data_IF_179678626904
#
_entry.id   IF_179678626904
#
_cell.length_a   1.000
_cell.length_b   1.000
_cell.length_c   1.000
_cell.angle_alpha   90.00
_cell.angle_beta   90.00
_cell.angle_gamma   90.00
#
_symmetry.space_group_name_H-M   'P 1'
#
loop_
_entity.id
_entity.type
_entity.pdbx_description
1 polymer ?
#
# COMPACT_ATOMS: atom_id res chain seq x y z
N UNK A 1 -27.74 35.25 -1.69
CA UNK A 1 -26.88 34.63 -2.36
C UNK A 1 -25.42 34.79 -2.25
N UNK A 2 -24.32 35.64 -2.25
CA UNK A 2 -23.16 36.24 -2.32
C UNK A 2 -22.27 35.46 -0.80
N UNK A 3 -23.56 35.84 0.06
CA UNK A 3 -22.61 35.56 1.50
C UNK A 3 -22.17 33.82 1.63
N UNK A 4 -23.60 32.99 1.35
CA UNK A 4 -23.60 31.47 1.49
C UNK A 4 -21.80 31.15 0.90
N UNK A 5 -21.66 31.68 0.11
CA UNK A 5 -20.62 31.08 -0.85
C UNK A 5 -19.27 31.07 -0.13
N UNK A 6 -18.77 32.82 0.24
CA UNK A 6 -17.68 32.98 0.85
C UNK A 6 -17.69 32.02 2.46
N UNK A 7 -18.77 31.88 2.90
CA UNK A 7 -19.19 31.02 3.87
C UNK A 7 -19.07 29.31 3.91
N UNK A 8 -18.90 29.15 2.85
CA UNK A 8 -18.35 27.80 1.96
C UNK A 8 -17.18 27.69 2.19
N UNK A 9 -16.62 28.41 1.24
CA UNK A 9 -15.07 28.65 1.53
C UNK A 9 -14.11 28.76 2.61
N UNK A 10 -15.17 29.78 2.98
CA UNK A 10 -14.39 30.00 4.74
C UNK A 10 -14.41 28.68 5.78
N UNK A 11 -15.17 27.91 5.33
CA UNK A 11 -15.47 26.37 5.74
C UNK A 11 -14.75 25.60 5.04
N UNK A 12 -14.59 25.39 3.79
CA UNK A 12 -13.65 24.37 3.15
C UNK A 12 -12.53 24.63 3.34
N UNK A 13 -11.99 26.01 3.59
CA UNK A 13 -10.19 26.14 3.99
C UNK A 13 -9.95 26.20 6.03
N UNK A 14 -11.74 25.86 6.29
CA UNK A 14 -11.47 25.56 7.68
C UNK A 14 -11.71 23.60 7.75
N UNK A 15 -11.92 23.00 6.42
CA UNK A 15 -11.18 21.41 6.58
C UNK A 15 -9.95 21.05 6.49
N UNK A 16 -9.63 21.32 8.26
CA UNK A 16 -8.61 21.38 8.36
C UNK A 16 -7.32 20.25 7.28
N UNK A 17 -6.27 20.67 7.28
CA UNK A 17 -5.25 20.15 6.89
C UNK A 17 -4.36 18.49 6.78
N UNK A 18 -5.63 18.17 7.39
CA UNK A 18 -5.54 16.11 7.72
C UNK A 18 -5.43 15.47 6.51
N UNK A 19 -5.99 15.95 5.79
CA UNK A 19 -5.28 14.86 4.42
C UNK A 19 -4.82 15.21 3.68
N UNK A 20 -3.82 15.91 4.53
CA UNK A 20 -2.62 15.84 3.81
C UNK A 20 -1.12 14.91 3.33
N UNK A 21 -1.52 13.82 4.62
CA UNK A 21 -0.44 12.88 4.65
C UNK A 21 -0.64 11.28 4.71
N UNK A 22 -1.16 10.96 4.34
CA UNK A 22 -1.37 9.01 4.10
C UNK A 22 0.03 8.96 3.13
N UNK A 23 1.52 9.63 3.92
CA UNK A 23 2.75 9.50 3.41
C UNK A 23 3.04 7.84 3.25
N UNK A 24 2.76 6.99 1.84
CA UNK A 24 3.11 5.92 2.05
C UNK A 24 4.86 5.77 2.00
N UNK A 25 4.98 5.01 3.36
CA UNK A 25 5.92 4.50 3.61
C UNK A 25 6.69 3.28 2.73
N UNK A 26 7.64 3.58 1.79
CA UNK A 26 8.11 2.50 1.13
C UNK A 26 9.72 2.11 1.67
N UNK A 27 10.13 0.72 1.45
CA UNK A 27 11.08 0.25 2.22
C UNK A 27 12.34 0.95 1.81
N UNK A 28 13.25 1.09 2.23
CA UNK A 28 14.65 1.40 2.17
C UNK A 28 15.61 0.71 2.17
N UNK A 29 15.25 -0.80 1.68
CA UNK A 29 16.58 -1.77 1.85
C UNK A 29 17.54 -1.25 0.56
N UNK A 30 18.66 -1.82 0.58
CA UNK A 30 19.64 -1.60 -0.07
C UNK A 30 18.44 -2.52 -1.72
N UNK A 31 18.09 -3.29 -1.42
CA UNK A 31 17.50 -4.24 -2.77
C UNK A 31 16.98 -3.38 -3.21
N UNK A 32 15.57 -2.72 -2.51
CA UNK A 32 14.54 -1.74 -3.23
C UNK A 32 14.95 -0.58 -3.50
N UNK A 33 16.23 0.17 -3.26
CA UNK A 33 16.78 1.60 -3.43
C UNK A 33 17.68 0.71 -4.89
N UNK A 34 18.38 -0.30 -5.27
CA UNK A 34 19.08 -0.43 -6.46
C UNK A 34 17.72 -0.71 -7.41
N UNK A 35 16.42 -1.78 -7.12
CA UNK A 35 15.56 -1.94 -8.05
C UNK A 35 14.68 -0.87 -8.34
N UNK A 36 14.47 0.31 -7.96
CA UNK A 36 14.00 1.93 -8.23
C UNK A 36 14.62 2.47 -8.95
N UNK A 37 16.17 2.32 -9.15
CA UNK A 37 17.15 3.08 -9.88
C UNK A 37 16.92 2.24 -11.37
N UNK A 38 16.74 1.19 -11.09
CA UNK A 38 16.56 -0.12 -12.19
C UNK A 38 15.58 -0.43 -13.04
N UNK A 39 14.57 0.38 -12.23
CA UNK A 39 12.48 -0.40 -13.00
C UNK A 39 12.57 0.48 -14.09
N UNK A 40 13.54 1.89 -14.71
CA UNK A 40 12.99 2.38 -15.56
C UNK A 40 14.03 2.18 -17.39
N UNK A 41 14.84 1.08 -16.52
CA UNK A 41 15.73 0.31 -17.16
C UNK A 41 15.63 -0.93 -18.07
N UNK A 42 14.79 -1.86 -16.76
CA UNK A 42 14.25 -3.42 -17.26
C UNK A 42 14.08 -3.20 -18.60
N UNK A 43 12.52 -1.96 -18.80
CA UNK A 43 11.70 -2.29 -19.85
C UNK A 43 12.59 -2.39 -21.04
N UNK A 44 13.72 -0.89 -21.17
CA UNK A 44 14.38 -0.49 -21.96
C UNK A 44 15.50 -1.54 -22.59
N UNK A 45 16.26 -2.53 -21.42
CA UNK A 45 16.94 -3.41 -22.03
C UNK A 45 16.20 -4.29 -22.82
N UNK A 46 15.11 -4.91 -22.14
CA UNK A 46 14.05 -5.75 -23.02
C UNK A 46 14.06 -5.84 -24.31
N UNK A 47 14.03 -4.70 -24.68
CA UNK A 47 13.37 -4.19 -26.16
C UNK A 47 14.56 -4.19 -26.89
N UNK A 48 16.04 -3.77 -26.27
CA UNK A 48 17.27 -4.05 -26.74
C UNK A 48 17.40 -5.11 -27.20
N UNK A 49 16.99 -6.03 -26.14
CA UNK A 49 17.19 -7.30 -26.34
C UNK A 49 17.23 -8.20 -27.60
N UNK A 50 15.93 -7.73 -28.32
CA UNK A 50 15.49 -8.27 -29.74
C UNK A 50 16.70 -7.80 -30.83
N UNK A 51 17.39 -6.89 -30.65
CA UNK A 51 18.62 -6.51 -31.43
C UNK A 51 19.76 -7.25 -30.68
N UNK A 52 19.90 -7.21 -29.78
CA UNK A 52 20.93 -7.82 -28.99
C UNK A 52 21.06 -8.51 -28.20
N UNK A 53 21.06 -9.91 -28.06
CA UNK A 53 20.41 -10.92 -27.04
C UNK A 53 21.56 -11.11 -25.74
N UNK A 54 22.78 -10.50 -26.10
CA UNK A 54 23.83 -10.07 -24.80
C UNK A 54 22.63 -8.95 -24.02
N UNK A 55 22.23 -8.57 -24.29
CA UNK A 55 21.38 -7.17 -23.08
C UNK A 55 20.58 -8.34 -22.26
N UNK A 56 19.93 -9.24 -22.75
CA UNK A 56 19.40 -9.99 -21.68
C UNK A 56 20.11 -10.94 -20.62
N UNK A 57 21.17 -10.94 -20.67
CA UNK A 57 21.84 -11.61 -19.61
C UNK A 57 22.45 -10.34 -18.57
N UNK A 58 22.37 -9.22 -19.54
CA UNK A 58 22.41 -7.80 -18.14
C UNK A 58 21.29 -8.11 -17.45
N UNK A 59 20.02 -8.15 -17.83
CA UNK A 59 18.75 -8.41 -17.00
C UNK A 59 18.82 -9.00 -16.12
N UNK A 60 18.93 -10.90 -16.90
CA UNK A 60 19.41 -11.77 -15.49
C UNK A 60 20.45 -11.38 -14.55
N UNK A 61 21.42 -10.81 -15.04
CA UNK A 61 22.33 -10.26 -13.73
C UNK A 61 21.87 -9.27 -12.93
N UNK A 62 20.97 -8.52 -13.90
CA UNK A 62 20.04 -7.14 -12.24
C UNK A 62 19.39 -7.89 -11.56
N UNK A 63 18.65 -8.97 -12.30
CA UNK A 63 17.77 -9.81 -11.91
C UNK A 63 18.40 -10.76 -10.56
N UNK A 64 19.20 -11.20 -10.88
CA UNK A 64 20.07 -11.95 -9.92
C UNK A 64 20.86 -11.39 -8.73
N UNK A 65 21.43 -10.39 -9.08
CA UNK A 65 22.31 -9.47 -7.92
C UNK A 65 21.29 -8.74 -6.94
N UNK A 66 19.71 -8.09 -7.57
CA UNK A 66 18.34 -7.87 -6.96
C UNK A 66 17.84 -9.07 -6.01
N UNK A 67 17.98 -10.12 -6.48
CA UNK A 67 17.94 -11.38 -5.60
C UNK A 67 18.60 -12.24 -4.33
N UNK A 68 19.79 -12.16 -5.09
CA UNK A 68 20.63 -13.43 -4.16
C UNK A 68 21.71 -12.31 -3.60
N UNK A 69 22.20 -11.33 -4.14
CA UNK A 69 23.03 -10.20 -3.94
C UNK A 69 23.61 -9.46 -2.95
N UNK A 70 22.24 -8.73 -2.97
CA UNK A 70 22.02 -7.72 -1.81
C UNK A 70 21.03 -8.71 -0.14
N UNK A 71 21.48 -8.07 0.32
CA UNK A 71 21.21 -8.03 1.66
C UNK A 71 19.35 -7.85 1.50
N UNK A 72 18.26 -8.70 1.74
CA UNK A 72 17.07 -8.29 2.06
C UNK A 72 16.17 -7.97 3.30
N UNK A 73 17.32 -7.57 3.93
CA UNK A 73 16.63 -6.91 5.57
C UNK A 73 15.87 -6.02 5.43
N UNK A 74 14.41 -6.23 5.43
CA UNK A 74 13.74 -5.03 5.75
C UNK A 74 14.00 -3.64 6.56
N UNK A 75 14.29 -2.85 6.07
CA UNK A 75 14.55 -1.39 6.79
C UNK A 75 13.77 -0.87 6.85
N UNK A 76 12.74 -0.50 7.94
CA UNK A 76 12.21 0.61 8.27
C UNK A 76 12.56 2.04 8.21
N UNK A 77 11.75 3.16 7.37
CA UNK A 77 12.26 4.19 7.78
C UNK A 77 12.17 4.67 9.17
N UNK A 78 13.16 5.33 10.08
CA UNK A 78 13.09 5.94 11.11
C UNK A 78 12.16 6.89 11.25
N UNK A 79 11.18 7.03 11.75
CA UNK A 79 10.04 7.78 12.04
C UNK A 79 10.57 9.28 13.18
N UNK A 80 10.76 10.47 12.62
CA UNK A 80 10.66 11.45 13.31
C UNK A 80 9.71 11.16 14.68
N UNK A 81 10.15 11.40 16.12
CA UNK A 81 8.61 12.06 16.86
C UNK A 81 8.11 12.74 16.37
N UNK A 82 8.43 14.09 15.85
CA UNK A 82 7.03 14.76 15.71
C UNK A 82 6.09 13.68 14.38
N UNK A 83 6.23 13.14 13.40
CA UNK A 83 5.26 12.25 12.71
C UNK A 83 4.49 11.21 13.62
N UNK A 84 4.48 11.09 14.56
CA UNK A 84 3.91 10.03 16.18
C UNK A 84 2.82 11.39 16.25
N UNK A 85 1.66 9.95 16.70
CA UNK A 85 0.07 11.35 16.67
C UNK A 85 0.47 11.71 18.40
N UNK A 86 0.00 13.22 18.40
CA UNK A 86 0.20 13.89 19.57
C UNK A 86 -1.20 13.40 20.53
N UNK A 87 -0.92 13.54 21.27
CA UNK A 87 -2.26 13.90 21.98
C UNK A 87 -3.22 15.19 21.65
N UNK A 88 -2.72 16.17 20.89
CA UNK A 88 -4.09 17.53 20.34
C UNK A 88 -4.67 16.95 19.52
N UNK A 89 -3.68 16.32 18.58
CA UNK A 89 -4.52 15.30 17.26
C UNK A 89 -5.39 14.12 17.89
N UNK A 90 -5.15 13.89 18.88
CA UNK A 90 -6.30 12.48 19.00
C UNK A 90 -7.20 13.08 19.92
N UNK A 91 -7.12 14.12 20.47
CA UNK A 91 -8.36 15.13 20.34
C UNK A 91 -9.54 15.66 19.60
N UNK A 92 -8.77 16.26 18.42
CA UNK A 92 -9.42 16.73 17.43
C UNK A 92 -10.25 15.76 16.70
N UNK A 93 -9.38 14.43 16.85
CA UNK A 93 -10.19 13.39 15.76
C UNK A 93 -11.15 13.37 16.31
N UNK A 94 -11.22 12.92 17.86
CA UNK A 94 -12.19 12.57 18.42
C UNK A 94 -13.16 13.78 18.25
N UNK A 95 -13.30 14.63 18.92
CA UNK A 95 -13.93 15.54 18.73
C UNK A 95 -14.61 15.70 17.52
N UNK A 96 -13.57 15.68 16.24
CA UNK A 96 -14.23 15.31 14.54
C UNK A 96 -15.41 14.14 14.68
N UNK A 97 -15.39 13.23 15.19
CA UNK A 97 -16.21 11.76 14.84
C UNK A 97 -17.18 12.29 15.50
N UNK A 98 -17.61 12.76 17.03
CA UNK A 98 -18.83 13.41 17.83
C UNK A 98 -19.45 14.51 16.80
N UNK A 99 -18.87 15.35 16.31
CA UNK A 99 -19.71 16.35 15.30
C UNK A 99 -20.34 15.77 14.18
N UNK A 100 -19.78 14.73 13.71
CA UNK A 100 -20.67 14.22 12.51
C UNK A 100 -21.60 13.56 12.55
N UNK A 101 -21.81 12.58 13.41
CA UNK A 101 -23.14 12.08 14.33
C UNK A 101 -23.93 12.78 14.31
N UNK A 102 -23.76 14.17 15.14
CA UNK A 102 -24.98 15.09 15.17
C UNK A 102 -25.68 15.39 13.88
N UNK A 103 -24.55 15.80 13.13
CA UNK A 103 -25.27 16.96 11.63
C UNK A 103 -26.15 15.73 11.28
N UNK A 104 -26.39 14.39 11.11
CA UNK A 104 -26.39 13.32 10.21
C UNK A 104 -27.92 13.12 10.99
N UNK A 105 -28.73 13.44 12.07
CA UNK A 105 -29.60 12.99 13.19
C UNK A 105 -30.82 14.13 12.95
N UNK A 106 -30.69 15.21 11.88
CA UNK A 106 -31.80 16.17 12.25
C UNK A 106 -32.76 16.35 10.94
N UNK A 107 -32.29 15.32 9.78
CA UNK A 107 -33.26 15.13 8.33
C UNK A 107 -33.79 13.78 9.14
N UNK A 108 -35.14 13.71 9.46
CA UNK A 108 -35.51 12.37 9.59
C UNK A 108 -36.00 11.88 7.71
N UNK A 109 -35.72 10.59 7.75
CA UNK A 109 -36.37 9.95 6.23
C UNK A 109 -35.96 8.92 5.51
N UNK A 110 -35.61 7.93 5.83
CA UNK A 110 -35.87 6.40 5.07
C UNK A 110 -34.55 6.45 3.86
N UNK A 111 -33.42 6.63 4.14
CA UNK A 111 -32.20 6.37 3.27
C UNK A 111 -31.36 5.44 4.18
N UNK A 112 -31.74 4.02 4.13
CA UNK A 112 -30.80 3.01 4.13
C UNK A 112 -29.42 3.44 4.83
N UNK A 113 -28.92 3.50 5.80
CA UNK A 113 -27.12 3.30 6.69
C UNK A 113 -26.86 2.11 6.24
N UNK A 114 -26.29 1.88 4.88
CA UNK A 114 -25.22 0.94 4.70
C UNK A 114 -23.95 1.19 4.06
N UNK A 115 -23.80 2.56 4.05
CA UNK A 115 -22.27 2.94 3.32
C UNK A 115 -21.13 3.60 4.43
N UNK A 116 -21.26 3.81 5.32
CA UNK A 116 -20.57 4.75 6.69
C UNK A 116 -19.93 3.31 7.78
N UNK A 117 -20.13 2.34 7.80
CA UNK A 117 -19.41 1.08 8.52
C UNK A 117 -18.63 0.67 7.41
N UNK A 118 -18.50 0.82 6.36
CA UNK A 118 -17.62 -0.42 5.43
C UNK A 118 -16.50 0.56 5.33
N UNK A 119 -15.94 1.91 5.11
CA UNK A 119 -14.62 2.66 5.07
C UNK A 119 -13.82 1.86 5.84
N UNK A 120 -14.04 1.96 7.82
CA UNK A 120 -13.24 1.23 8.36
C UNK A 120 -13.37 0.02 8.63
N UNK A 121 -14.32 -1.02 7.70
CA UNK A 121 -13.90 -2.34 8.02
C UNK A 121 -13.51 -2.88 6.82
N UNK A 122 -13.70 -1.72 5.68
CA UNK A 122 -12.63 -2.57 4.11
C UNK A 122 -10.97 -2.09 3.91
N UNK A 123 -10.71 -1.34 4.94
CA UNK A 123 -9.16 -1.07 5.00
C UNK A 123 -8.68 -2.56 5.87
N UNK A 124 -9.43 -2.75 6.73
CA UNK A 124 -8.57 -3.97 8.16
C UNK A 124 -9.41 -5.33 7.34
N UNK A 125 -10.04 -5.11 6.26
CA UNK A 125 -10.46 -6.82 5.36
C UNK A 125 -9.03 -7.02 4.18
N UNK A 126 -8.43 -6.23 3.87
CA UNK A 126 -7.54 -5.69 2.94
C UNK A 126 -6.02 -5.96 3.23
N UNK A 127 -6.11 -6.06 4.58
CA UNK A 127 -4.78 -6.65 5.01
C UNK A 127 -4.49 -7.85 4.64
N UNK A 128 -3.45 -8.39 3.97
CA UNK A 128 -2.66 -9.56 3.50
C UNK A 128 -2.70 -10.73 5.01
N UNK A 129 -3.64 -11.74 4.44
CA UNK A 129 -3.96 -12.14 5.89
C UNK A 129 -2.48 -13.01 6.55
N UNK A 130 -1.42 -12.78 5.87
CA UNK A 130 0.16 -13.24 6.39
C UNK A 130 0.30 -12.05 7.46
N UNK A 131 -0.32 -10.84 7.45
CA UNK A 131 -0.26 -10.08 8.52
C UNK A 131 -1.37 -10.17 9.88
N UNK A 132 -2.12 -11.24 9.82
CA UNK A 132 -3.03 -11.29 11.11
C UNK A 132 -1.97 -12.28 12.02
N UNK A 133 -1.44 -12.91 11.66
CA UNK A 133 -0.25 -14.11 12.12
C UNK A 133 0.38 -13.13 13.37
N UNK A 134 0.85 -12.17 13.07
CA UNK A 134 1.59 -10.98 13.79
C UNK A 134 0.49 -10.90 15.03
N UNK A 135 -0.29 -11.43 16.07
CA UNK A 135 -0.46 -11.37 17.29
C UNK A 135 -1.09 -10.03 17.75
N UNK A 136 -1.85 -9.32 16.96
CA UNK A 136 -2.85 -7.82 16.28
C UNK A 136 -3.74 -8.98 17.85
N UNK A 137 -3.56 -8.31 19.22
CA UNK A 137 -4.69 -8.36 20.52
C UNK A 137 -5.59 -7.81 19.88
N UNK A 138 -6.54 -8.56 19.53
CA UNK A 138 -8.07 -7.96 19.41
C UNK A 138 -8.30 -7.33 20.50
N UNK A 139 -8.13 -6.31 20.52
CA UNK A 139 -8.54 -5.30 21.79
C UNK A 139 -10.37 -5.58 21.60
N UNK A 140 -10.71 -6.58 21.59
CA UNK A 140 -12.30 -6.44 21.79
C UNK A 140 -12.38 -5.78 23.47
N UNK A 141 -12.54 -4.15 22.87
CA UNK A 141 -13.66 -3.05 23.62
C UNK A 141 -15.06 -4.38 24.17
N UNK A 142 -14.66 -4.50 25.11
CA UNK A 142 -16.01 -5.20 25.66
C UNK A 142 -17.12 -3.59 25.77
N UNK A 143 -17.97 -3.90 25.25
CA UNK A 143 -19.22 -3.33 25.32
C UNK A 143 -20.12 -3.74 25.85
N UNK A 144 -19.32 -3.37 27.12
CA UNK A 144 -20.48 -4.19 28.22
C UNK A 144 -21.20 -2.89 28.47
N UNK A 145 -22.97 -3.62 28.68
CA UNK A 145 -23.77 -2.83 28.54
C UNK A 145 -24.08 -1.93 29.60
N UNK A 146 -23.70 -0.49 29.23
CA UNK A 146 -24.17 0.60 29.87
C UNK A 146 -25.60 0.33 29.55
N UNK A 147 -26.89 -0.54 30.53
CA UNK A 147 -28.26 -0.35 30.20
C UNK A 147 -28.81 1.03 30.64
N UNK A 148 -28.73 2.12 30.28
CA UNK A 148 -29.54 3.66 30.45
C UNK A 148 -31.11 3.48 30.58
N UNK A 149 -31.56 3.47 31.80
CA UNK A 149 -33.05 3.55 31.54
C UNK A 149 -33.55 4.57 30.85
N UNK A 150 -34.72 3.76 29.83
CA UNK A 150 -35.78 5.22 28.92
C UNK A 150 -36.60 5.36 30.53
N UNK A 151 -36.11 6.86 30.89
CA UNK A 151 -37.17 7.74 31.37
C UNK A 151 -36.97 8.82 31.59
N UNK A 152 -38.28 9.36 30.69
CA UNK A 152 -38.71 10.86 31.07
C UNK A 152 -38.11 12.12 30.76
N UNK A 153 -38.81 13.07 29.73
CA UNK A 153 -38.14 13.91 29.21
C UNK A 153 -37.80 15.52 29.80
N UNK A 154 -38.63 15.92 31.07
CA UNK A 154 -38.45 16.71 31.59
C UNK A 154 -37.93 17.38 32.61
N UNK A 155 -36.42 16.70 32.70
CA UNK A 155 -35.63 17.44 33.81
C UNK A 155 -34.19 17.96 32.89
N UNK A 156 -34.42 18.90 32.26
CA UNK A 156 -33.77 19.88 32.13
C UNK A 156 -33.66 21.16 33.07
N UNK A 157 -32.86 20.50 34.09
CA UNK A 157 -32.29 21.50 35.37
C UNK A 157 -30.94 21.54 34.96
N UNK A 158 -31.10 22.62 34.77
CA UNK A 158 -29.64 23.60 35.29
C UNK A 158 -28.60 22.84 35.90
N UNK A 159 -27.65 22.28 35.18
CA UNK A 159 -26.68 21.40 35.74
C UNK A 159 -25.27 22.77 35.53
N UNK A 160 -25.67 23.01 36.62
CA UNK A 160 -24.21 24.46 37.18
C UNK A 160 -23.02 23.54 38.06
N UNK A 161 -23.16 22.37 37.95
CA UNK A 161 -22.00 21.49 38.56
C UNK A 161 -20.83 21.18 37.48
N UNK A 162 -20.11 21.79 38.34
CA UNK A 162 -18.30 22.00 38.14
C UNK A 162 -17.97 20.78 38.31
N UNK A 163 -17.75 19.92 36.93
CA UNK A 163 -17.55 19.09 36.92
C UNK A 163 -16.30 18.39 37.68
N UNK A 164 -16.95 17.32 38.51
CA UNK A 164 -15.45 16.74 38.97
C UNK A 164 -14.64 16.64 37.78
N UNK A 165 -13.46 16.33 38.14
CA UNK A 165 -12.55 15.92 37.21
C UNK A 165 -12.20 14.14 37.68
N UNK A 166 -12.60 12.97 36.86
CA UNK A 166 -13.02 11.51 36.75
C UNK A 166 -11.08 11.68 37.52
N UNK A 167 -10.94 10.51 38.40
CA UNK A 167 -9.56 10.14 38.38
C UNK A 167 -9.15 9.41 38.06
N UNK A 168 -9.09 8.89 36.68
CA UNK A 168 -9.04 8.04 35.84
C UNK A 168 -8.42 8.63 34.22
N UNK A 169 -8.77 10.13 34.04
CA UNK A 169 -8.39 10.54 32.76
C UNK A 169 -6.88 10.72 32.54
N UNK A 170 -5.96 10.65 33.20
CA UNK A 170 -4.72 10.79 32.30
C UNK A 170 -4.27 9.06 32.27
N UNK A 171 -4.55 7.69 32.95
CA UNK A 171 -3.75 7.06 32.63
C UNK A 171 -4.80 6.41 31.46
N UNK A 172 -6.42 6.46 31.17
CA UNK A 172 -6.91 6.22 30.06
C UNK A 172 -6.31 7.13 28.79
N UNK A 173 -6.01 8.34 29.10
CA UNK A 173 -5.18 9.24 27.77
C UNK A 173 -4.13 8.47 27.40
N UNK A 174 -2.95 8.41 28.56
CA UNK A 174 -1.76 7.52 27.91
C UNK A 174 -2.07 6.00 27.61
N UNK A 175 -2.88 5.18 27.72
CA UNK A 175 -3.26 4.41 26.80
C UNK A 175 -4.00 4.53 25.78
N UNK A 176 -4.71 5.55 25.38
CA UNK A 176 -5.25 5.80 23.80
C UNK A 176 -4.11 6.41 23.06
N UNK A 177 -2.90 7.04 23.56
CA UNK A 177 -1.62 7.70 22.59
C UNK A 177 -1.14 6.21 22.82
N UNK A 178 -0.60 4.99 23.49
CA UNK A 178 0.12 4.26 23.26
C UNK A 178 -0.45 3.06 22.12
N UNK A 179 -2.06 2.94 22.08
CA UNK A 179 -2.61 2.27 21.07
C UNK A 179 -2.65 2.90 19.54
N UNK A 180 -2.55 4.31 19.41
CA UNK A 180 -2.54 5.21 18.80
C UNK A 180 -1.48 5.03 17.93
N UNK A 181 -0.19 5.06 18.77
CA UNK A 181 1.40 4.79 18.30
C UNK A 181 1.52 3.47 17.53
N UNK A 182 1.27 2.32 18.31
CA UNK A 182 0.82 0.77 17.61
C UNK A 182 0.23 0.80 16.89
N UNK A 183 -1.05 1.72 16.39
CA UNK A 183 -1.72 1.43 15.53
C UNK A 183 -1.03 1.93 14.37
N UNK A 184 -0.68 3.02 14.19
CA UNK A 184 0.11 3.93 12.92
C UNK A 184 1.36 2.61 12.70
N UNK A 185 2.30 2.26 13.82
CA UNK A 185 3.68 1.73 13.88
C UNK A 185 3.13 0.20 12.74
N UNK A 186 1.99 -0.18 13.12
CA UNK A 186 1.54 -1.32 12.17
C UNK A 186 1.32 -0.95 10.65
N UNK A 187 0.78 -0.08 10.78
CA UNK A 187 0.20 0.36 9.14
C UNK A 187 1.70 0.68 8.46
N UNK A 188 2.34 1.85 9.22
CA UNK A 188 3.73 1.90 8.62
C UNK A 188 4.53 0.69 7.95
N UNK A 189 4.43 -0.23 8.92
CA UNK A 189 5.01 -1.87 8.62
C UNK A 189 5.13 -2.65 7.81
N UNK A 190 2.68 -2.63 7.43
CA UNK A 190 2.31 -3.00 6.17
C UNK A 190 2.27 -2.42 5.06
N UNK A 191 2.81 -0.79 4.81
CA UNK A 191 2.69 -0.38 4.04
C UNK A 191 4.84 -0.60 3.39
N UNK A 192 4.94 -0.76 4.24
CA UNK A 192 6.87 -0.83 3.96
C UNK A 192 7.38 -2.39 3.65
N UNK A 193 5.73 -3.39 3.41
CA UNK A 193 5.51 -5.04 3.14
C UNK A 193 5.21 -4.58 2.06
N UNK A 194 4.53 -3.92 2.02
CA UNK A 194 3.46 -4.08 1.07
C UNK A 194 4.34 -3.71 -0.37
N UNK A 195 5.40 -2.14 -0.03
CA UNK A 195 6.16 -1.92 -0.73
C UNK A 195 7.12 -2.88 -1.32
N UNK A 196 7.69 -3.43 -0.29
CA UNK A 196 9.19 -4.60 -0.73
C UNK A 196 8.45 -5.57 -1.69
N UNK A 197 7.19 -6.13 -1.19
CA UNK A 197 6.26 -7.43 -1.96
C UNK A 197 6.03 -7.33 -3.75
N UNK A 198 5.44 -5.85 -3.77
CA UNK A 198 5.18 -5.57 -4.98
C UNK A 198 6.59 -4.87 -6.15
N UNK A 199 7.46 -4.53 -5.35
CA UNK A 199 8.81 -4.56 -6.17
C UNK A 199 9.48 -5.82 -6.20
N UNK A 200 9.17 -7.29 -5.29
CA UNK A 200 10.02 -8.46 -5.82
C UNK A 200 9.01 -9.18 -6.68
N UNK A 201 7.66 -9.31 -6.52
CA UNK A 201 6.53 -9.42 -8.23
C UNK A 201 7.22 -8.68 -9.31
N UNK A 202 7.42 -7.47 -9.16
CA UNK A 202 7.31 -6.75 -10.66
C UNK A 202 8.80 -7.38 -11.22
N UNK A 203 10.09 -7.41 -10.23
CA UNK A 203 10.99 -8.21 -11.28
C UNK A 203 10.96 -9.96 -11.53
N UNK A 204 10.11 -10.29 -10.68
CA UNK A 204 9.89 -11.99 -10.89
C UNK A 204 9.12 -11.78 -11.95
N UNK A 205 7.91 -10.91 -12.66
CA UNK A 205 7.56 -11.10 -13.51
C UNK A 205 7.98 -10.60 -14.90
N UNK A 206 9.08 -9.81 -14.73
CA UNK A 206 9.61 -9.49 -15.29
C UNK A 206 10.50 -9.88 -16.30
N UNK A 207 11.43 -11.53 -15.34
CA UNK A 207 12.15 -12.44 -15.60
C UNK A 207 11.48 -13.24 -16.12
N UNK A 208 10.18 -13.74 -16.36
CA UNK A 208 9.17 -14.72 -16.47
C UNK A 208 8.96 -14.22 -18.13
N UNK A 209 8.84 -13.19 -17.97
CA UNK A 209 8.95 -12.34 -19.97
C UNK A 209 10.22 -12.53 -20.37
N UNK A 210 11.18 -12.16 -20.11
CA UNK A 210 12.69 -12.53 -20.12
C UNK A 210 12.69 -13.98 -20.59
N UNK A 211 12.51 -14.64 -19.58
CA UNK A 211 12.72 -16.43 -20.25
C UNK A 211 11.69 -16.70 -21.24
N UNK A 212 10.22 -16.56 -21.28
CA UNK A 212 9.67 -16.56 -22.28
C UNK A 212 10.32 -16.27 -23.20
N UNK A 213 10.93 -14.92 -23.42
CA UNK A 213 11.19 -14.17 -24.95
C UNK A 213 12.64 -15.00 -25.02
N UNK A 214 13.61 -15.32 -24.01
CA UNK A 214 14.86 -16.27 -24.86
C UNK A 214 14.75 -17.36 -25.52
N UNK A 215 13.35 -18.12 -24.32
CA UNK A 215 13.25 -19.34 -25.15
C UNK A 215 12.63 -19.46 -26.64
N UNK A 216 11.59 -18.16 -27.42
CA UNK A 216 11.33 -18.32 -28.43
C UNK A 216 11.90 -17.92 -29.18
N UNK A 217 13.36 -17.28 -29.03
CA UNK A 217 14.14 -16.59 -29.56
C UNK A 217 15.23 -17.72 -29.96
N UNK A 218 15.29 -18.91 -28.82
CA UNK A 218 16.28 -20.11 -28.96
C UNK A 218 15.51 -20.45 -30.05
N UNK A 219 14.46 -21.23 -29.82
CA UNK A 219 12.99 -21.92 -31.22
C UNK A 219 13.25 -21.08 -32.55
N UNK A 220 13.79 -19.93 -32.96
CA UNK A 220 13.64 -19.17 -33.76
C UNK A 220 15.49 -19.80 -34.89
N UNK A 221 15.93 -19.38 -33.60
CA UNK A 221 17.21 -19.50 -34.17
C UNK A 221 17.93 -21.17 -34.26
N UNK A 222 17.31 -21.90 -33.54
CA UNK A 222 17.46 -23.70 -34.24
C UNK A 222 16.50 -23.86 -35.67
N UNK A 223 15.55 -22.98 -35.41
CA UNK A 223 14.57 -23.41 -36.69
C UNK A 223 15.79 -22.81 -37.99
N UNK A 224 15.83 -21.54 -38.14
CA UNK A 224 16.94 -21.02 -39.15
C UNK A 224 18.09 -21.80 -39.35
N UNK A 225 18.92 -22.55 -38.51
CA UNK A 225 19.72 -23.16 -38.54
C UNK A 225 19.66 -24.25 -39.04
N UNK A 226 18.51 -25.33 -38.92
CA UNK A 226 18.00 -26.13 -39.08
C UNK A 226 17.24 -26.11 -41.02
N UNK A 227 16.79 -25.30 -41.01
CA UNK A 227 16.71 -24.25 -42.47
C UNK A 227 18.04 -24.65 -43.55
N UNK A 228 18.82 -24.07 -42.68
CA UNK A 228 20.22 -23.41 -43.42
C UNK A 228 20.76 -25.00 -44.18
N UNK A 229 20.91 -25.72 -42.93
CA UNK A 229 21.69 -27.33 -42.98
C UNK A 229 20.75 -27.91 -43.77
N UNK A 230 19.57 -27.77 -44.00
CA UNK A 230 18.74 -28.43 -44.83
C UNK A 230 19.65 -28.05 -46.34
N UNK A 231 19.08 -26.82 -46.76
CA UNK A 231 18.94 -26.08 -47.62
C UNK A 231 20.66 -26.40 -48.28
N UNK A 232 22.06 -26.53 -47.06
CA UNK A 232 23.34 -26.92 -47.91
C UNK A 232 23.19 -28.38 -48.01
N UNK A 233 22.79 -29.48 -47.49
CA UNK A 233 22.67 -30.77 -47.71
C UNK A 233 21.73 -31.25 -49.18
N UNK A 234 20.66 -30.63 -48.96
CA UNK A 234 19.62 -30.64 -50.43
C UNK A 234 19.99 -29.50 -51.88
N UNK A 235 21.19 -29.10 -51.91
CA UNK A 235 21.70 -28.78 -53.02
C UNK A 235 22.64 -29.84 -53.49
N UNK A 236 22.10 -30.94 -54.68
CA UNK A 236 22.15 -31.73 -55.03
C UNK A 236 23.39 -31.85 -56.63
N UNK A 237 24.10 -30.52 -56.40
CA UNK A 237 24.30 -29.60 -57.65
C UNK A 237 25.80 -29.02 -57.48
N UNK A 238 26.70 -29.54 -57.28
CA UNK A 238 28.22 -29.75 -58.03
C UNK A 238 28.70 -30.90 -58.31
N UNK A 239 27.59 -31.55 -59.24
CA UNK A 239 28.02 -32.51 -59.96
C UNK A 239 29.12 -31.79 -60.85
N UNK A 240 30.33 -32.51 -60.88
CA UNK A 240 31.61 -31.88 -61.79
C UNK A 240 31.28 -32.52 -62.85
N UNK A 241 31.89 -31.21 -63.72
CA UNK A 241 31.81 -31.05 -65.32
C UNK A 241 32.57 -32.41 -65.73
N UNK A 242 32.16 -33.58 -66.43
CA UNK A 242 32.82 -34.41 -67.05
C UNK A 242 33.20 -33.58 -68.02
N UNK A 243 34.54 -32.83 -68.08
CA UNK A 243 35.18 -33.11 -69.39
C UNK A 243 35.55 -34.32 -70.20
N UNK A 244 34.28 -33.92 -71.15
CA UNK A 244 34.44 -34.82 -72.65
C UNK A 244 36.07 -34.27 -73.48
#
# INVERSE_FOLDING_TARGET
MADFRNSLEAAEEAVLPFDEFQKRYSCNCKSCLCGRKFKVWVPRLFFIGFLVPLSWLTLLGIWFCVRYWLEHVVAFPVLPEEEFPTIYELHSGAQKACVSVRKGQRDGDNYASKGSREFYQHSSKELNPRVQSWGVVENKWTQDEATLPVGSESAIRQYSGKPEPCPNTAAQLNQMLQNSRTMMLATVAADVLHSHDRMRRYYDLWFFRLWASSSAYILIVVFVVLIAFKSIVSSPGMALPTSH
#
